data_IF_780874759842
#
_entry.id   IF_780874759842
#
_cell.length_a   1.000
_cell.length_b   1.000
_cell.length_c   1.000
_cell.angle_alpha   90.00
_cell.angle_beta   90.00
_cell.angle_gamma   90.00
#
_symmetry.space_group_name_H-M   'P 1'
#
loop_
_entity.id
_entity.type
_entity.pdbx_description
1 polymer ?
#
# COMPACT_ATOMS: atom_id res chain seq x y z
N UNK A 1 -1.13 17.49 -9.73
CA UNK A 1 0.22 16.45 -9.38
C UNK A 1 0.47 17.13 -8.00
N UNK A 2 0.63 16.41 -6.82
CA UNK A 2 1.09 17.10 -5.49
C UNK A 2 2.56 16.36 -5.80
N UNK A 3 3.76 17.22 -5.65
CA UNK A 3 5.06 16.75 -5.80
C UNK A 3 5.19 15.96 -3.79
N UNK A 4 4.92 14.85 -3.45
CA UNK A 4 5.31 14.73 -2.25
C UNK A 4 7.06 14.76 -2.38
N UNK A 5 7.40 14.73 -0.93
CA UNK A 5 8.44 14.71 -0.86
C UNK A 5 8.99 13.18 -0.22
N UNK A 6 10.51 13.12 -0.57
CA UNK A 6 11.13 11.58 -0.67
C UNK A 6 11.03 10.54 0.41
N UNK A 7 10.33 11.54 1.59
CA UNK A 7 10.05 10.88 2.99
C UNK A 7 8.34 10.69 2.67
N UNK A 8 7.37 10.91 2.51
CA UNK A 8 6.59 10.82 2.37
C UNK A 8 5.95 9.82 0.66
N UNK A 9 7.14 9.99 0.02
CA UNK A 9 6.74 8.72 -1.03
C UNK A 9 7.19 7.46 -0.59
N UNK A 10 8.33 7.08 0.36
CA UNK A 10 9.20 6.55 1.06
C UNK A 10 7.58 5.45 1.87
N UNK A 11 7.39 6.26 2.74
CA UNK A 11 5.93 6.06 3.63
C UNK A 11 4.75 5.56 2.76
N UNK A 12 4.57 6.26 1.77
CA UNK A 12 3.39 6.14 1.00
C UNK A 12 3.63 4.25 0.38
N UNK A 13 4.64 4.18 -0.02
CA UNK A 13 5.39 2.96 -0.49
C UNK A 13 5.12 1.65 0.37
N UNK A 14 5.44 1.95 2.07
CA UNK A 14 4.90 0.93 2.54
C UNK A 14 3.55 1.21 2.96
N UNK A 15 2.63 2.42 3.08
CA UNK A 15 1.39 2.31 3.66
C UNK A 15 0.69 1.80 2.25
N UNK A 16 0.64 1.57 1.09
CA UNK A 16 0.46 1.43 0.32
C UNK A 16 0.28 -0.55 0.34
N UNK A 17 1.12 -1.26 0.63
CA UNK A 17 1.30 -2.62 0.39
C UNK A 17 0.12 -2.80 1.78
N UNK A 18 0.54 -2.61 3.01
CA UNK A 18 -0.44 -1.93 4.50
C UNK A 18 -1.66 -2.32 4.30
N UNK A 19 -2.28 -0.72 3.37
CA UNK A 19 -3.49 -0.79 3.05
C UNK A 19 -4.27 -2.03 1.94
N UNK A 20 -3.44 -2.36 1.53
CA UNK A 20 -3.60 -3.08 0.14
C UNK A 20 -3.51 -4.80 1.08
N UNK A 21 -3.42 -5.24 2.12
CA UNK A 21 -3.09 -6.63 3.03
C UNK A 21 -4.32 -6.60 3.43
N UNK A 22 -4.35 -5.59 4.03
CA UNK A 22 -5.75 -5.08 5.21
C UNK A 22 -6.84 -5.78 4.56
N UNK A 23 -7.17 -4.82 3.50
CA UNK A 23 -8.24 -5.18 2.51
C UNK A 23 -8.32 -6.72 2.02
N UNK A 24 -7.54 -7.30 1.58
CA UNK A 24 -7.35 -8.44 0.84
C UNK A 24 -7.73 -9.37 2.36
N UNK A 25 -6.63 -9.82 2.99
CA UNK A 25 -7.17 -10.43 4.75
C UNK A 25 -8.46 -10.23 5.22
N UNK A 26 -9.06 -9.02 4.59
CA UNK A 26 -10.61 -8.84 4.75
C UNK A 26 -10.79 -8.38 6.31
N UNK A 27 -9.67 -7.55 7.25
CA UNK A 27 -9.60 -7.01 8.50
C UNK A 27 -10.67 -5.67 7.94
N UNK A 28 -11.35 -5.24 7.64
CA UNK A 28 -11.99 -3.93 7.05
C UNK A 28 -12.99 -4.75 6.06
N UNK A 29 -14.30 -3.89 5.96
CA UNK A 29 -14.99 -3.54 5.17
C UNK A 29 -14.68 -2.58 4.13
N UNK A 30 -14.05 -2.90 2.95
CA UNK A 30 -13.81 -2.20 1.75
C UNK A 30 -14.74 -1.74 0.18
N UNK A 31 -14.98 -0.24 0.44
CA UNK A 31 -15.81 0.18 -0.77
C UNK A 31 -15.38 0.65 -2.05
N UNK A 32 -16.10 1.26 -2.88
CA UNK A 32 -15.61 2.02 -3.77
C UNK A 32 -16.58 3.45 -4.00
N UNK A 33 -16.21 4.44 -3.21
CA UNK A 33 -16.65 5.65 -3.68
C UNK A 33 -16.52 6.00 -4.82
N UNK A 34 -17.52 6.55 -6.43
CA UNK A 34 -17.24 7.37 -7.30
C UNK A 34 -17.62 8.75 -7.57
N UNK A 35 -16.50 9.81 -7.60
CA UNK A 35 -17.12 10.99 -7.26
C UNK A 35 -17.74 11.63 -8.20
N UNK A 36 -17.92 11.33 -9.26
CA UNK A 36 -18.47 11.57 -10.48
C UNK A 36 -18.22 10.27 -11.61
N UNK A 37 -18.96 10.13 -13.14
CA UNK A 37 -19.34 9.12 -14.14
C UNK A 37 -17.33 9.04 -14.43
N UNK A 38 -16.75 9.72 -14.69
CA UNK A 38 -15.49 10.62 -14.78
C UNK A 38 -14.44 10.47 -13.68
N UNK A 39 -15.31 10.38 -12.48
CA UNK A 39 -14.26 11.34 -11.25
C UNK A 39 -12.92 9.96 -11.16
N UNK A 40 -12.01 10.51 -10.12
CA UNK A 40 -11.13 9.45 -9.15
C UNK A 40 -12.27 8.70 -8.34
N UNK A 41 -11.41 7.07 -8.42
CA UNK A 41 -12.51 6.50 -7.80
C UNK A 41 -11.45 6.46 -6.43
N UNK A 42 -12.38 6.38 -5.12
CA UNK A 42 -11.97 6.17 -3.64
C UNK A 42 -12.09 4.94 -3.24
N UNK A 43 -11.25 4.55 -2.90
CA UNK A 43 -10.86 3.34 -1.81
C UNK A 43 -11.55 3.10 -0.30
N UNK A 44 -12.63 3.27 0.13
CA UNK A 44 -13.52 3.63 1.54
C UNK A 44 -12.94 2.28 2.24
N UNK A 45 -12.22 2.03 3.53
CA UNK A 45 -12.11 1.86 4.94
C UNK A 45 -12.97 2.03 5.90
N UNK A 46 -14.06 1.11 6.11
CA UNK A 46 -14.60 0.99 7.01
C UNK A 46 -15.03 -0.40 8.55
N UNK A 47 -14.72 0.15 8.90
CA UNK A 47 -15.30 -0.80 10.21
C UNK A 47 -16.01 -2.22 10.14
N UNK A 48 -15.23 -3.15 10.09
CA UNK A 48 -16.30 -4.71 9.79
C UNK A 48 -17.01 -5.00 10.61
N UNK A 49 -17.25 -3.88 12.03
CA UNK A 49 -17.79 -3.59 13.27
C UNK A 49 -19.22 -3.16 13.36
N UNK A 50 -19.43 -2.03 12.08
CA UNK A 50 -19.92 -1.40 11.84
C UNK A 50 -20.02 -0.83 10.71
N UNK A 51 -20.37 -1.55 9.19
CA UNK A 51 -20.25 -1.86 8.04
C UNK A 51 -20.66 -0.47 7.27
N UNK A 52 -22.32 -0.27 8.03
CA UNK A 52 -23.12 1.24 7.69
C UNK A 52 -22.52 2.62 8.18
N UNK A 53 -21.31 2.37 8.78
CA UNK A 53 -20.41 3.57 9.51
C UNK A 53 -19.93 4.92 8.69
N UNK A 54 -19.51 5.39 9.04
CA UNK A 54 -18.27 6.08 7.92
C UNK A 54 -17.16 5.71 7.94
N UNK A 55 -16.59 5.79 7.01
CA UNK A 55 -15.08 5.45 6.55
C UNK A 55 -14.27 5.93 7.63
N UNK A 56 -13.03 5.17 7.46
CA UNK A 56 -11.86 5.22 8.86
C UNK A 56 -11.02 6.28 7.92
N UNK A 57 -10.60 5.59 6.52
CA UNK A 57 -9.51 6.01 6.07
C UNK A 57 -10.21 5.69 4.22
N UNK A 58 -9.37 6.75 3.30
CA UNK A 58 -10.01 6.99 2.44
C UNK A 58 -8.53 6.82 1.47
N UNK A 59 -8.40 6.23 0.47
CA UNK A 59 -7.18 6.17 -0.82
C UNK A 59 -7.69 6.34 -1.83
N UNK A 60 -7.42 7.08 -2.58
CA UNK A 60 -7.18 7.38 -3.98
C UNK A 60 -6.81 6.16 -5.04
N UNK A 61 -7.73 5.38 -5.96
CA UNK A 61 -7.48 4.50 -6.67
C UNK A 61 -6.71 5.44 -7.74
N UNK A 62 -5.87 4.66 -8.68
CA UNK A 62 -4.78 4.83 -9.70
C UNK A 62 -5.76 4.66 -10.91
N UNK A 63 -5.63 5.66 -12.07
CA UNK A 63 -6.91 5.85 -12.91
C UNK A 63 -6.65 4.85 -14.07
N UNK A 64 -7.98 4.38 -14.50
CA UNK A 64 -7.84 3.28 -15.30
C UNK A 64 -7.55 1.70 -14.40
N UNK A 65 -7.43 1.97 -12.91
CA UNK A 65 -7.62 0.48 -12.49
C UNK A 65 -9.19 0.16 -12.39
N UNK A 66 -9.06 -1.47 -12.38
CA UNK A 66 -10.63 -2.05 -12.06
C UNK A 66 -10.50 -3.02 -11.06
N UNK A 67 -11.51 -2.49 -10.01
CA UNK A 67 -11.66 -3.09 -8.05
C UNK A 67 -12.94 -3.63 -8.49
N UNK A 68 -13.40 -5.46 -8.89
CA UNK A 68 -14.73 -6.09 -8.67
C UNK A 68 -14.95 -5.62 -7.25
N UNK A 69 -16.62 -5.28 -7.74
CA UNK A 69 -16.97 -5.29 -6.47
C UNK A 69 -18.59 -6.08 -6.51
N UNK A 70 -19.10 -6.75 -5.30
CA UNK A 70 -20.68 -7.41 -5.32
C UNK A 70 -20.78 -6.83 -3.97
N UNK A 71 -22.19 -6.74 -3.70
CA UNK A 71 -23.06 -6.02 -2.81
C UNK A 71 -22.28 -4.85 -1.76
N UNK A 72 -22.01 -3.96 -2.46
CA UNK A 72 -21.10 -2.41 -2.37
C UNK A 72 -19.69 -2.95 -1.51
N UNK A 73 -19.10 -4.03 -1.87
CA UNK A 73 -17.68 -4.87 -1.07
C UNK A 73 -17.02 -5.30 -2.31
N UNK A 74 -15.89 -4.68 -2.01
CA UNK A 74 -14.66 -5.29 -2.96
C UNK A 74 -14.14 -6.96 -2.47
N UNK A 75 -14.55 -7.33 -3.61
CA UNK A 75 -14.18 -9.11 -3.88
C UNK A 75 -12.79 -9.58 -4.59
N UNK A 76 -12.49 -8.60 -5.51
CA UNK A 76 -11.34 -8.68 -5.78
C UNK A 76 -10.10 -8.44 -5.16
N UNK A 77 -8.78 -9.21 -5.35
CA UNK A 77 -7.47 -8.89 -4.90
C UNK A 77 -7.22 -7.02 -5.35
N UNK A 78 -7.05 -6.29 -4.10
CA UNK A 78 -6.40 -5.22 -4.34
C UNK A 78 -4.93 -5.31 -4.36
N UNK A 79 -4.25 -4.55 -5.38
CA UNK A 79 -2.99 -4.40 -5.46
C UNK A 79 -2.36 -2.97 -5.03
N UNK A 80 -1.14 -3.27 -4.19
CA UNK A 80 -0.62 -2.07 -3.70
C UNK A 80 -0.31 -0.92 -5.01
N UNK A 81 0.15 -1.52 -6.06
CA UNK A 81 0.21 -0.52 -7.12
C UNK A 81 -0.92 0.13 -7.78
N UNK A 82 -2.21 -0.24 -7.45
CA UNK A 82 -3.87 -0.05 -7.68
C UNK A 82 -4.26 1.35 -7.09
N UNK A 83 -2.64 1.69 -5.68
CA UNK A 83 -3.40 2.67 -4.74
C UNK A 83 -2.30 4.02 -5.28
N UNK A 84 -3.01 5.21 -5.14
CA UNK A 84 -2.00 6.54 -4.77
C UNK A 84 -2.60 7.81 -4.14
N UNK A 85 -1.98 8.25 -4.04
CA UNK A 85 -2.08 9.67 -3.30
C UNK A 85 -2.58 10.45 -3.59
N UNK A 86 -4.28 11.19 -2.59
CA UNK A 86 -3.44 11.28 -1.68
C UNK A 86 -4.23 9.73 -0.43
N UNK A 87 -4.24 9.59 0.75
CA UNK A 87 -4.41 8.81 1.72
C UNK A 87 -4.52 9.97 3.23
N UNK A 88 -6.48 9.43 3.18
CA UNK A 88 -7.17 10.49 3.85
C UNK A 88 -7.75 10.03 5.31
N UNK A 89 -7.49 10.58 6.23
CA UNK A 89 -8.09 10.44 7.65
C UNK A 89 -9.49 10.80 7.69
N UNK A 90 -10.18 9.97 7.57
CA UNK A 90 -11.67 10.25 7.55
C UNK A 90 -12.42 11.30 8.40
N UNK A 91 -11.93 11.21 9.61
CA UNK A 91 -11.61 12.18 10.99
C UNK A 91 -11.70 13.54 10.71
N UNK A 92 -10.32 13.52 10.76
CA UNK A 92 -9.56 14.75 10.29
C UNK A 92 -9.87 15.54 8.95
N UNK A 93 -10.04 14.34 7.62
CA UNK A 93 -9.68 15.14 6.28
C UNK A 93 -8.43 15.77 6.32
N UNK A 94 -7.91 14.76 6.93
CA UNK A 94 -6.18 15.10 6.58
C UNK A 94 -5.80 13.98 6.12
N UNK A 95 -4.35 14.70 4.87
CA UNK A 95 -3.47 13.93 4.57
C UNK A 95 -2.89 12.68 5.24
N UNK A 96 -2.06 11.64 5.50
CA UNK A 96 -1.55 10.75 6.23
C UNK A 96 -1.04 9.78 5.40
N UNK A 97 0.26 10.07 5.74
CA UNK A 97 1.24 8.76 5.03
C UNK A 97 2.00 7.71 5.71
N UNK A 98 1.71 7.90 7.19
CA UNK A 98 2.30 7.56 8.02
C UNK A 98 1.42 5.72 8.02
N UNK A 99 2.26 4.58 7.42
CA UNK A 99 1.76 3.41 8.17
C UNK A 99 1.03 2.85 9.44
N UNK A 100 2.02 3.31 10.15
CA UNK A 100 1.60 3.12 11.94
C UNK A 100 0.82 3.84 12.25
N UNK A 101 0.34 5.08 12.39
CA UNK A 101 -1.04 5.66 12.13
C UNK A 101 -1.67 5.24 11.76
N UNK A 102 -2.05 5.03 10.25
CA UNK A 102 -2.94 4.29 9.29
C UNK A 102 -3.41 3.13 9.53
N UNK A 103 -2.29 2.01 10.28
CA UNK A 103 -2.47 1.03 10.81
C UNK A 103 -3.74 0.97 12.44
N UNK A 104 -2.90 1.74 13.45
CA UNK A 104 -3.54 2.12 14.68
C UNK A 104 -4.99 2.59 14.01
N UNK A 105 -5.21 3.10 13.47
CA UNK A 105 -6.63 3.77 13.00
C UNK A 105 -7.35 2.99 12.47
N UNK A 106 -6.96 1.47 11.44
CA UNK A 106 -7.42 0.61 11.00
C UNK A 106 -8.06 -0.19 11.87
N UNK A 107 -6.91 -0.35 13.03
CA UNK A 107 -6.69 -1.82 14.10
C UNK A 107 -8.26 -2.10 15.09
N UNK A 108 -8.53 -0.23 15.14
CA UNK A 108 -9.86 -0.18 16.33
C UNK A 108 -11.05 -1.55 15.44
N UNK A 109 -10.94 -1.96 14.01
CA UNK A 109 -12.02 -2.75 13.40
C UNK A 109 -11.74 -4.12 13.60
N UNK A 110 -10.47 -4.11 14.14
CA UNK A 110 -9.80 -5.93 13.93
C UNK A 110 -10.51 -6.82 14.84
N UNK A 111 -11.48 -6.47 15.98
CA UNK A 111 -11.89 -6.99 16.70
C UNK A 111 -10.72 -7.33 17.64
N UNK A 112 -11.25 -8.61 18.67
CA UNK A 112 -10.47 -9.27 19.41
C UNK A 112 -9.00 -10.13 18.47
N UNK A 113 -8.86 -9.80 17.73
CA UNK A 113 -7.62 -10.68 16.75
C UNK A 113 -6.43 -10.51 17.35
N UNK A 114 -6.16 -9.36 17.90
CA UNK A 114 -4.60 -9.01 18.82
C UNK A 114 -4.88 -8.46 19.62
N UNK A 115 -3.83 -8.56 20.74
CA UNK A 115 -3.77 -7.50 21.87
C UNK A 115 -3.27 -6.38 21.25
N UNK A 116 -3.59 -5.46 22.25
CA UNK A 116 -3.05 -3.86 22.10
C UNK A 116 -1.75 -4.12 22.21
N UNK A 117 -0.87 -5.10 23.11
CA UNK A 117 0.91 -5.16 22.94
C UNK A 117 1.64 -5.53 21.54
N UNK A 118 0.44 -6.40 20.77
CA UNK A 118 1.01 -6.76 19.61
C UNK A 118 0.97 -5.62 18.54
N UNK A 119 -0.59 -4.90 18.94
CA UNK A 119 -0.75 -4.11 17.76
C UNK A 119 0.38 -3.00 17.92
N UNK A 120 0.66 -2.49 19.09
CA UNK A 120 2.10 -1.71 19.42
C UNK A 120 3.05 -1.99 18.64
N UNK A 121 3.15 -3.39 18.89
CA UNK A 121 5.07 -4.08 18.75
C UNK A 121 4.82 -3.93 16.73
N UNK A 122 3.47 -4.02 16.28
CA UNK A 122 3.19 -4.06 14.66
C UNK A 122 3.38 -2.41 13.83
N UNK A 123 2.52 -1.87 14.91
CA UNK A 123 2.72 -0.27 14.07
C UNK A 123 4.52 0.38 14.45
N UNK A 124 5.48 -0.42 15.28
CA UNK A 124 6.64 -0.05 15.82
C UNK A 124 7.02 -0.44 14.33
N UNK A 125 7.14 -1.61 14.58
CA UNK A 125 7.89 -2.56 12.82
C UNK A 125 7.65 -1.84 11.42
N UNK A 126 6.39 -1.51 11.65
CA UNK A 126 5.19 -0.82 10.11
C UNK A 126 6.47 0.65 10.27
N UNK A 127 6.83 1.26 11.01
CA UNK A 127 7.18 2.79 11.01
C UNK A 127 9.15 2.45 10.80
N UNK A 128 9.18 1.23 11.11
CA UNK A 128 10.70 0.98 10.71
C UNK A 128 10.76 0.63 9.41
N UNK A 129 9.82 -0.69 8.88
CA UNK A 129 9.91 -0.69 7.65
C UNK A 129 9.77 0.79 6.68
N UNK A 130 9.24 1.82 6.83
CA UNK A 130 9.04 3.03 5.75
C UNK A 130 10.59 3.66 6.32
N UNK A 131 11.12 3.97 7.15
CA UNK A 131 12.10 4.15 7.77
C UNK A 131 13.26 3.63 6.82
N UNK A 132 13.25 2.46 7.06
CA UNK A 132 14.37 2.20 6.17
C UNK A 132 14.37 1.88 4.44
N UNK A 133 12.66 1.81 3.94
CA UNK A 133 12.69 2.39 2.87
C UNK A 133 12.94 3.48 2.10
N UNK A 134 12.82 4.81 3.20
CA UNK A 134 13.71 5.66 2.55
C UNK A 134 15.03 6.10 2.85
N UNK A 135 15.66 5.24 3.68
CA UNK A 135 17.50 4.96 3.60
C UNK A 135 17.53 3.95 2.42
N UNK A 136 17.08 3.44 1.88
CA UNK A 136 17.53 2.42 0.56
C UNK A 136 17.63 2.70 -0.56
N UNK A 137 16.44 3.73 -0.71
CA UNK A 137 15.72 4.71 -2.00
C UNK A 137 16.69 5.52 -2.64
N UNK A 138 17.73 5.95 -1.68
CA UNK A 138 18.62 7.18 -2.20
C UNK A 138 20.06 5.87 -2.49
N UNK A 139 20.21 4.52 -1.89
CA UNK A 139 21.23 3.68 -2.43
C UNK A 139 21.27 2.76 -3.43
N UNK A 140 19.85 3.03 -4.14
CA UNK A 140 19.61 2.29 -5.63
C UNK A 140 20.15 2.98 -6.13
N UNK A 141 20.65 4.36 -6.14
CA UNK A 141 20.62 5.44 -6.90
C UNK A 141 23.07 5.34 -7.43
N UNK A 142 23.35 4.52 -6.20
CA UNK A 142 24.45 4.40 -6.25
C UNK A 142 24.77 3.41 -6.99
N UNK A 143 24.19 2.43 -7.35
CA UNK A 143 24.64 1.04 -8.73
C UNK A 143 24.60 1.46 -9.99
N UNK A 144 25.62 1.89 -10.78
CA UNK A 144 25.63 2.12 -12.18
C UNK A 144 26.48 0.60 -12.23
N UNK A 145 26.62 0.06 -11.26
CA UNK A 145 27.87 -1.41 -11.58
C UNK A 145 27.29 -3.00 -11.55
N UNK A 146 26.09 -3.00 -11.57
CA UNK A 146 25.20 -4.16 -11.44
C UNK A 146 24.67 -4.44 -12.49
N UNK A 147 25.09 -4.05 -13.79
CA UNK A 147 24.24 -4.26 -14.79
C UNK A 147 25.48 -4.96 -15.94
N UNK A 148 27.25 -4.52 -15.78
CA UNK A 148 28.01 -5.08 -15.84
C UNK A 148 28.64 -6.34 -16.05
N UNK A 149 28.32 -7.34 -15.02
CA UNK A 149 28.57 -8.87 -14.44
C UNK A 149 28.01 -9.59 -15.30
N UNK A 150 26.64 -9.29 -15.73
CA UNK A 150 25.68 -10.93 -16.23
C UNK A 150 26.11 -10.61 -17.59
N UNK A 151 27.05 -9.85 -18.66
CA UNK A 151 27.21 -10.44 -19.64
C UNK A 151 28.13 -10.76 -19.81
N UNK A 152 29.32 -10.35 -18.98
CA UNK A 152 30.55 -11.04 -19.23
C UNK A 152 31.02 -12.23 -19.13
N UNK A 153 30.19 -13.50 -18.39
CA UNK A 153 30.59 -14.59 -18.48
C UNK A 153 29.03 -15.42 -19.05
N UNK A 154 28.39 -14.98 -19.97
CA UNK A 154 27.93 -15.59 -20.86
C UNK A 154 28.04 -15.92 -22.04
N UNK A 155 29.74 -16.05 -22.49
CA UNK A 155 30.09 -15.76 -23.50
C UNK A 155 31.56 -16.72 -23.92
N UNK A 156 31.49 -17.58 -22.54
CA UNK A 156 31.95 -18.65 -22.75
C UNK A 156 32.22 -20.14 -22.48
N UNK A 157 30.96 -20.26 -23.14
CA UNK A 157 29.82 -21.65 -22.51
C UNK A 157 29.41 -22.08 -24.25
N UNK A 158 29.43 -22.13 -25.26
CA UNK A 158 29.28 -21.93 -26.25
C UNK A 158 30.01 -22.61 -27.88
N UNK A 159 31.27 -23.84 -27.38
CA UNK A 159 31.91 -24.31 -28.16
C UNK A 159 32.20 -25.76 -27.62
N UNK A 160 31.54 -26.58 -27.79
CA UNK A 160 31.83 -28.26 -28.08
C UNK A 160 30.44 -28.58 -28.38
N UNK A 161 30.42 -29.35 -29.57
CA UNK A 161 29.53 -30.35 -30.26
C UNK A 161 29.41 -29.93 -31.49
N UNK A 162 29.67 -30.55 -32.72
CA UNK A 162 29.33 -31.34 -33.81
C UNK A 162 30.28 -32.27 -34.15
N UNK A 163 30.22 -33.19 -34.38
CA UNK A 163 30.98 -34.46 -35.19
C UNK A 163 31.66 -33.84 -36.96
#
# INVERSE_FOLDING_TARGET
MTILSRHNRASFETTKRVLAEIVNEGLVHAKLEITTSEGPQILCLLSTLNPEGESLVKVAIKPGTIIEMRDDRVVSVVRPGSLQPPVILADTNHEEFDPGTLFKVLSTSFGDVASGTVLDEIVRELRNSAANQGKVLPMSSYHPCIKRFTQRNGSRLARTSHY
#
